data_IF_034912850282
#
_entry.id   IF_034912850282
#
_cell.length_a   1.000
_cell.length_b   1.000
_cell.length_c   1.000
_cell.angle_alpha   90.00
_cell.angle_beta   90.00
_cell.angle_gamma   90.00
#
_symmetry.space_group_name_H-M   'P 1'
#
loop_
_entity.id
_entity.type
_entity.pdbx_description
1 polymer ?
#
# COMPACT_ATOMS: atom_id res chain seq x y z
N UNK A 1 -26.76 -7.81 -57.30
CA UNK A 1 -27.71 -7.88 -56.14
C UNK A 1 -26.61 -7.77 -55.14
N UNK A 2 -25.73 -6.47 -55.09
CA UNK A 2 -24.68 -6.42 -54.02
C UNK A 2 -25.66 -6.25 -52.76
N UNK A 3 -24.82 -6.72 -51.54
CA UNK A 3 -25.27 -7.02 -50.17
C UNK A 3 -23.97 -6.91 -49.39
N UNK A 4 -23.93 -5.73 -49.66
CA UNK A 4 -22.58 -5.10 -49.10
C UNK A 4 -22.87 -4.88 -47.33
N UNK A 5 -22.76 -5.84 -46.86
CA UNK A 5 -22.59 -5.83 -44.80
C UNK A 5 -22.08 -5.24 -44.57
N UNK A 6 -22.41 -3.64 -43.84
CA UNK A 6 -21.43 -2.82 -43.45
C UNK A 6 -21.57 -2.96 -42.01
N UNK A 7 -20.77 -4.08 -41.14
CA UNK A 7 -20.93 -4.02 -39.77
C UNK A 7 -20.31 -2.69 -39.48
N UNK A 8 -21.02 -2.01 -38.99
CA UNK A 8 -20.02 -0.56 -38.04
C UNK A 8 -19.96 -0.91 -37.01
N UNK A 9 -18.24 -0.46 -36.58
CA UNK A 9 -17.60 -0.94 -35.28
C UNK A 9 -18.44 -0.38 -34.30
N UNK A 10 -18.89 -1.62 -33.33
CA UNK A 10 -19.38 -0.90 -31.75
C UNK A 10 -18.41 -0.31 -31.20
N UNK A 11 -18.39 1.13 -30.61
CA UNK A 11 -17.53 1.39 -30.09
C UNK A 11 -17.53 0.73 -28.93
N UNK A 12 -16.06 0.01 -28.61
CA UNK A 12 -15.95 -0.60 -27.22
C UNK A 12 -15.45 0.58 -26.56
N UNK A 13 -16.59 0.75 -25.52
CA UNK A 13 -16.62 1.70 -24.50
C UNK A 13 -16.46 0.68 -23.36
N UNK A 14 -15.06 0.84 -22.94
CA UNK A 14 -14.35 -0.12 -21.81
C UNK A 14 -14.06 1.20 -20.76
N UNK A 15 -15.09 1.69 -20.14
CA UNK A 15 -15.12 2.82 -18.80
C UNK A 15 -14.47 1.73 -17.62
N UNK A 16 -13.49 0.75 -17.31
CA UNK A 16 -13.86 0.21 -16.44
C UNK A 16 -12.28 0.84 -15.67
N UNK A 17 -12.83 0.94 -14.93
CA UNK A 17 -11.67 2.32 -14.12
C UNK A 17 -10.77 1.12 -13.34
N UNK A 18 -9.57 0.68 -13.84
CA UNK A 18 -8.78 -0.34 -12.60
C UNK A 18 -8.65 0.11 -11.22
N UNK A 19 -8.90 1.35 -10.62
CA UNK A 19 -8.72 1.64 -9.60
C UNK A 19 -10.26 2.26 -8.27
N UNK A 20 -10.73 1.74 -8.91
CA UNK A 20 -12.14 1.44 -7.89
C UNK A 20 -12.80 0.30 -8.15
N UNK A 21 -12.03 -0.89 -7.55
CA UNK A 21 -12.21 -2.07 -7.46
C UNK A 21 -11.68 -2.62 -6.46
N UNK A 22 -12.12 -4.07 -5.86
CA UNK A 22 -11.06 -4.64 -4.69
C UNK A 22 -10.74 -5.54 -5.26
N UNK A 23 -9.12 -5.75 -4.85
CA UNK A 23 -8.06 -6.82 -5.36
C UNK A 23 -7.85 -7.35 -4.21
N UNK A 24 -7.49 -8.87 -4.36
CA UNK A 24 -6.95 -9.86 -2.95
C UNK A 24 -5.22 -9.26 -3.47
N UNK A 25 -4.65 -9.34 -2.42
CA UNK A 25 -3.13 -8.70 -2.35
C UNK A 25 -2.38 -9.82 -1.79
N UNK A 26 -3.16 -10.36 -0.64
CA UNK A 26 -1.83 -11.40 -0.04
C UNK A 26 -3.10 -12.34 0.64
N UNK A 27 -2.46 -13.60 0.84
CA UNK A 27 -2.77 -14.53 2.30
C UNK A 27 -2.64 -14.29 3.35
N UNK A 28 -3.19 -14.24 4.30
CA UNK A 28 -2.94 -14.12 5.66
C UNK A 28 -1.78 -15.10 6.10
N UNK A 29 -1.68 -16.09 5.85
CA UNK A 29 -0.89 -17.23 6.45
C UNK A 29 0.43 -16.71 5.37
N UNK A 30 0.92 -15.95 4.96
CA UNK A 30 2.08 -15.37 3.84
C UNK A 30 2.43 -14.38 4.68
N UNK A 31 1.75 -13.41 5.51
CA UNK A 31 2.24 -12.39 6.66
C UNK A 31 2.64 -12.71 7.56
N UNK A 32 3.91 -12.28 8.13
CA UNK A 32 4.89 -11.92 9.22
C UNK A 32 4.18 -10.75 9.70
N UNK A 33 3.34 -10.99 10.93
CA UNK A 33 2.43 -9.65 11.93
C UNK A 33 3.32 -9.17 12.02
N UNK A 34 5.27 -9.48 12.28
CA UNK A 34 6.26 -8.80 12.74
C UNK A 34 6.79 -8.07 12.02
N UNK A 35 6.71 -8.09 10.87
CA UNK A 35 7.44 -7.47 9.58
C UNK A 35 6.85 -6.87 8.12
N UNK A 36 6.84 -5.79 8.09
CA UNK A 36 6.49 -4.60 7.17
C UNK A 36 6.53 -5.48 5.65
N UNK A 37 5.45 -5.98 4.71
CA UNK A 37 5.55 -6.38 3.38
C UNK A 37 5.12 -5.91 2.54
N UNK A 38 6.09 -5.88 1.09
CA UNK A 38 6.24 -4.79 -0.39
C UNK A 38 4.91 -5.45 -1.00
N UNK A 39 4.10 -4.53 -1.63
CA UNK A 39 3.41 -5.63 -2.67
C UNK A 39 3.20 -4.60 -3.60
N UNK A 40 2.94 -4.60 -4.87
CA UNK A 40 3.18 -4.09 -6.14
C UNK A 40 1.19 -4.49 -6.73
N UNK A 41 0.29 -3.31 -6.56
CA UNK A 41 -0.81 -3.24 -7.22
C UNK A 41 -1.18 -2.35 -8.26
N UNK A 42 -1.37 -3.04 -9.83
CA UNK A 42 -1.67 -1.64 -10.74
C UNK A 42 -0.42 -0.68 -11.02
N UNK A 43 1.16 -1.35 -10.65
CA UNK A 43 2.06 -0.34 -10.81
C UNK A 43 1.97 0.80 -9.45
N UNK A 44 1.34 0.47 -8.88
CA UNK A 44 1.10 1.28 -7.40
C UNK A 44 1.73 0.52 -6.31
N UNK A 45 2.92 0.71 -5.34
CA UNK A 45 3.26 0.45 -4.65
C UNK A 45 3.21 0.92 -2.89
N UNK A 46 2.95 -0.35 -2.37
CA UNK A 46 2.08 -0.40 -1.14
C UNK A 46 2.57 -1.23 -0.06
N UNK A 47 2.40 -1.02 1.12
CA UNK A 47 3.14 -1.71 2.34
C UNK A 47 1.88 -2.15 3.23
N UNK A 48 1.70 -3.96 3.54
CA UNK A 48 1.00 -4.65 4.55
C UNK A 48 1.67 -4.65 5.58
N UNK A 49 1.38 -3.77 7.28
CA UNK A 49 1.90 -4.36 8.02
C UNK A 49 0.98 -4.43 9.04
N UNK A 50 1.21 -4.58 10.38
CA UNK A 50 0.40 -4.82 12.03
C UNK A 50 0.71 -4.13 12.46
N UNK A 51 0.03 -3.27 13.31
CA UNK A 51 0.35 -3.02 14.85
C UNK A 51 0.80 -3.78 15.83
N UNK A 52 1.66 -3.35 16.41
CA UNK A 52 2.20 -4.53 17.60
C UNK A 52 0.60 -4.71 18.31
N UNK A 53 0.32 -5.85 18.80
CA UNK A 53 -0.90 -6.57 19.50
C UNK A 53 -2.12 -6.41 18.76
N UNK A 54 -2.16 -6.18 17.37
CA UNK A 54 -3.49 -5.89 16.60
C UNK A 54 -3.67 -7.12 16.45
N UNK A 55 -4.99 -7.73 15.99
CA UNK A 55 -5.58 -8.53 14.79
C UNK A 55 -5.68 -8.34 13.86
N UNK A 56 -5.30 -6.35 12.72
CA UNK A 56 -5.96 -6.02 11.61
C UNK A 56 -4.50 -5.78 11.01
N UNK A 57 -4.46 -6.06 9.80
CA UNK A 57 -3.45 -5.80 8.88
C UNK A 57 -4.01 -4.25 8.49
N UNK A 58 -2.89 -2.94 8.13
CA UNK A 58 -2.86 -1.99 7.33
C UNK A 58 -2.45 -2.27 6.08
N UNK A 59 -2.68 -1.28 5.42
CA UNK A 59 -2.42 -1.09 3.98
C UNK A 59 -1.86 0.70 3.53
N UNK A 60 -0.28 1.08 3.62
CA UNK A 60 -0.13 2.32 3.07
C UNK A 60 0.25 2.10 2.11
N UNK A 61 0.84 3.51 1.25
CA UNK A 61 1.86 3.50 -0.14
C UNK A 61 3.21 3.21 0.66
N UNK A 62 3.95 2.59 0.09
CA UNK A 62 5.05 2.14 0.57
C UNK A 62 5.94 3.19 0.44
N UNK A 63 5.81 3.83 0.71
CA UNK A 63 6.63 5.86 0.35
C UNK A 63 6.99 6.82 1.63
N UNK A 64 7.77 6.75 2.54
CA UNK A 64 8.00 7.45 3.26
C UNK A 64 7.77 9.03 3.14
N UNK A 65 6.78 10.07 3.63
CA UNK A 65 6.25 11.39 3.13
C UNK A 65 7.98 12.02 3.14
N UNK A 66 8.92 11.66 4.15
CA UNK A 66 10.20 12.51 4.41
C UNK A 66 10.72 12.65 2.96
N UNK A 67 11.32 11.44 2.54
CA UNK A 67 12.16 11.38 1.48
C UNK A 67 11.89 10.18 0.77
N UNK A 68 10.28 9.88 0.21
CA UNK A 68 10.46 8.25 -0.35
C UNK A 68 10.76 6.56 -0.20
N UNK A 69 11.51 6.81 1.19
CA UNK A 69 11.96 5.56 1.22
C UNK A 69 10.81 4.14 1.33
N UNK A 70 10.83 3.09 0.86
CA UNK A 70 9.86 2.29 1.19
C UNK A 70 10.11 2.16 2.56
N UNK A 71 8.39 2.10 3.10
CA UNK A 71 8.20 1.62 4.34
C UNK A 71 7.99 0.26 4.66
N UNK A 72 8.29 -0.56 3.40
CA UNK A 72 7.76 -1.59 3.53
C UNK A 72 9.66 -2.43 3.73
N UNK A 73 10.96 -1.21 3.89
CA UNK A 73 12.17 -1.98 4.52
C UNK A 73 12.09 -1.65 5.82
N UNK A 74 11.00 -1.15 6.63
CA UNK A 74 11.24 -0.48 7.57
C UNK A 74 10.73 -1.62 8.60
N UNK A 75 10.16 -1.39 10.05
CA UNK A 75 10.23 -2.31 10.67
C UNK A 75 8.90 -1.97 11.97
N UNK A 76 8.09 -2.94 12.49
CA UNK A 76 7.40 -2.38 13.43
C UNK A 76 8.59 -2.33 15.03
N UNK A 77 7.94 -0.87 15.02
CA UNK A 77 8.81 -0.55 16.69
C UNK A 77 8.43 -1.75 17.70
N UNK A 78 9.45 -1.80 18.23
CA UNK A 78 9.20 -2.45 19.55
C UNK A 78 8.62 -1.78 20.48
N UNK A 79 9.12 -0.06 21.05
CA UNK A 79 7.91 -0.08 22.15
C UNK A 79 6.86 0.71 21.56
N UNK A 80 6.50 1.21 20.26
CA UNK A 80 5.49 1.99 19.84
C UNK A 80 4.01 0.76 19.74
N UNK A 81 4.74 0.26 18.64
CA UNK A 81 4.34 -0.92 18.00
C UNK A 81 3.95 -0.37 16.33
N UNK A 82 4.24 1.06 16.14
CA UNK A 82 4.19 1.44 15.07
C UNK A 82 5.00 1.80 14.18
N UNK A 83 4.59 2.03 12.75
CA UNK A 83 5.38 1.78 11.22
C UNK A 83 6.79 2.52 11.80
N UNK A 84 7.71 1.80 11.19
CA UNK A 84 8.86 2.93 11.23
C UNK A 84 9.64 2.61 9.99
N UNK A 85 10.04 3.63 9.87
CA UNK A 85 10.85 3.69 8.58
C UNK A 85 11.65 3.40 8.73
N UNK A 86 12.57 2.74 7.83
CA UNK A 86 14.21 2.03 8.03
C UNK A 86 15.28 3.10 7.69
N UNK A 87 14.84 4.40 7.35
CA UNK A 87 15.83 5.43 6.89
C UNK A 87 15.95 6.30 7.92
N UNK A 88 14.99 7.22 8.80
CA UNK A 88 15.22 8.42 9.50
C UNK A 88 14.75 8.00 10.91
N UNK A 89 13.97 6.45 10.75
CA UNK A 89 13.00 6.37 11.97
C UNK A 89 11.67 7.01 12.43
N UNK A 90 11.42 7.51 11.47
CA UNK A 90 9.99 8.26 11.37
C UNK A 90 8.84 7.37 11.45
N UNK A 91 8.13 7.74 12.57
CA UNK A 91 7.23 6.50 12.81
C UNK A 91 5.57 7.14 12.68
N UNK A 92 5.06 5.84 12.08
CA UNK A 92 3.62 6.42 11.67
C UNK A 92 2.41 5.25 12.15
N UNK A 93 1.39 5.88 13.37
CA UNK A 93 0.53 5.63 13.46
C UNK A 93 -0.85 4.61 12.78
N UNK A 94 -2.07 3.71 13.34
CA UNK A 94 -2.65 3.29 11.98
C UNK A 94 -3.35 3.99 11.27
N UNK A 95 -3.35 5.50 11.93
CA UNK A 95 -4.25 6.21 11.01
C UNK A 95 -3.41 6.78 9.93
N UNK A 96 -2.36 6.80 10.00
CA UNK A 96 -1.23 7.37 9.32
C UNK A 96 -0.63 8.45 9.40
N UNK A 97 -0.93 8.82 10.84
CA UNK A 97 0.02 9.98 11.28
C UNK A 97 1.41 10.02 11.70
N UNK A 98 1.93 10.81 11.15
CA UNK A 98 3.36 10.68 11.64
C UNK A 98 3.48 11.28 13.27
N UNK A 99 3.93 10.40 13.97
CA UNK A 99 4.14 10.39 15.99
C UNK A 99 5.02 11.15 15.97
N UNK A 100 6.52 10.55 15.52
CA UNK A 100 7.61 10.30 16.06
C UNK A 100 8.47 11.03 14.83
N UNK A 101 9.18 12.15 15.22
CA UNK A 101 10.29 12.81 13.99
C UNK A 101 11.50 12.82 15.06
N UNK A 102 12.84 11.81 14.76
CA UNK A 102 13.43 11.48 15.63
C UNK A 102 14.55 12.85 15.53
N UNK A 103 14.56 13.53 14.49
CA UNK A 103 15.06 14.86 14.23
C UNK A 103 14.93 16.49 14.76
N UNK A 104 13.15 16.04 15.11
CA UNK A 104 12.69 16.91 15.61
C UNK A 104 13.22 17.66 16.91
N UNK A 105 13.25 18.62 16.92
CA UNK A 105 13.60 19.07 17.92
C UNK A 105 12.75 18.97 19.50
N UNK A 106 12.79 18.98 20.49
CA UNK A 106 12.19 18.15 21.44
C UNK A 106 11.72 19.85 22.87
#
# INVERSE_FOLDING_TARGET
>A
MDITHESSPVPLETDFNFFQHWYPIALLEDLDPKRPTPITLLGQHYVIWQPRDSNQYLVFHDQCPHRLAPLSEGRIDDQTGQLMCSYHGWQFNAEGHCTHIPQAET
#
